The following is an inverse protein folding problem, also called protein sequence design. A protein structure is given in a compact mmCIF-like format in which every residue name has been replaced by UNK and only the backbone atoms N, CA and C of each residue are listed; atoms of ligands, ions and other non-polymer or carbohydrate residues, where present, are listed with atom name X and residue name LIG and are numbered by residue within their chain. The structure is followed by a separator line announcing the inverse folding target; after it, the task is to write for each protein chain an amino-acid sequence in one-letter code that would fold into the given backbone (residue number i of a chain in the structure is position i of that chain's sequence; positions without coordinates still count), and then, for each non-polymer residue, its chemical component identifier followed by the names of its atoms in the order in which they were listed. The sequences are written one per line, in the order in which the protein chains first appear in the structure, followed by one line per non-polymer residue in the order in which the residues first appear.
data_IF_853644648859
#
_entry.id   IF_853644648859
#
_cell.length_a   1.000
_cell.length_b   1.000
_cell.length_c   1.000
_cell.angle_alpha   90.00
_cell.angle_beta   90.00
_cell.angle_gamma   90.00
#
_symmetry.space_group_name_H-M   'P 1'
#
loop_
_entity.id
_entity.type
_entity.pdbx_description
1 polymer ?
#
# COMPACT_ATOMS: atom_id res chain seq x y z
N UNK A 1 -53.14 -5.45 -61.00
CA UNK A 1 -53.01 -4.99 -59.41
C UNK A 1 -51.19 -5.01 -59.24
N UNK A 2 -50.96 -3.58 -59.00
CA UNK A 2 -50.26 -3.45 -58.37
C UNK A 2 -49.67 -3.83 -57.32
N UNK A 3 -48.70 -3.91 -56.28
CA UNK A 3 -48.79 -4.33 -54.72
C UNK A 3 -47.23 -3.43 -54.21
N UNK A 4 -47.84 -2.41 -53.78
CA UNK A 4 -46.39 -1.85 -52.79
C UNK A 4 -46.33 -2.15 -51.63
N UNK A 5 -45.34 -2.41 -51.79
CA UNK A 5 -44.72 -2.81 -50.59
C UNK A 5 -43.43 -1.49 -50.03
N UNK A 6 -44.30 -1.52 -48.31
CA UNK A 6 -43.77 -0.19 -47.92
C UNK A 6 -42.27 -0.35 -47.47
N UNK A 7 -41.39 0.35 -47.53
CA UNK A 7 -40.10 0.43 -46.82
C UNK A 7 -40.19 0.38 -45.53
N UNK A 8 -39.72 -0.15 -44.23
CA UNK A 8 -39.77 0.74 -43.43
C UNK A 8 -38.34 0.92 -42.60
N UNK A 9 -38.40 1.81 -42.48
CA UNK A 9 -36.75 2.60 -42.02
C UNK A 9 -36.71 2.31 -40.45
N UNK A 10 -35.78 1.23 -40.39
CA UNK A 10 -35.13 0.93 -39.08
C UNK A 10 -34.26 1.96 -38.70
N UNK A 11 -34.81 3.03 -37.67
CA UNK A 11 -33.90 3.59 -36.73
C UNK A 11 -33.33 3.29 -35.83
N UNK A 12 -31.40 3.22 -36.15
CA UNK A 12 -30.74 2.66 -35.33
C UNK A 12 -30.22 3.31 -34.29
N UNK A 13 -30.93 3.10 -33.18
CA UNK A 13 -30.67 4.38 -31.79
C UNK A 13 -29.10 4.29 -31.43
N UNK A 14 -28.63 4.46 -31.59
CA UNK A 14 -26.64 4.29 -31.23
C UNK A 14 -26.88 5.06 -29.85
N UNK A 15 -27.26 3.96 -28.62
CA UNK A 15 -26.97 4.46 -27.21
C UNK A 15 -25.49 5.10 -27.00
N UNK A 16 -25.54 6.32 -26.69
CA UNK A 16 -24.59 6.97 -26.20
C UNK A 16 -23.94 6.59 -25.27
N UNK A 17 -23.02 5.52 -24.88
CA UNK A 17 -22.44 5.18 -23.56
C UNK A 17 -21.67 6.57 -23.26
N UNK A 18 -21.47 7.00 -21.84
CA UNK A 18 -20.88 7.84 -20.97
C UNK A 18 -19.74 6.92 -21.31
N UNK A 19 -18.86 7.79 -21.75
CA UNK A 19 -17.17 7.03 -20.98
C UNK A 19 -16.94 7.19 -19.71
N UNK A 20 -16.44 6.07 -19.13
CA UNK A 20 -16.31 5.99 -17.48
C UNK A 20 -15.50 7.26 -17.44
N UNK A 21 -15.40 8.02 -16.45
CA UNK A 21 -14.51 8.85 -16.32
C UNK A 21 -12.81 8.48 -16.00
N UNK A 22 -11.99 8.79 -17.05
CA UNK A 22 -10.28 8.25 -17.26
C UNK A 22 -9.61 8.02 -15.89
N UNK A 23 -9.50 6.74 -15.36
CA UNK A 23 -8.83 6.42 -14.14
C UNK A 23 -7.06 7.67 -14.52
N UNK A 24 -7.31 8.05 -13.18
CA UNK A 24 -5.84 9.18 -13.35
C UNK A 24 -5.14 8.05 -12.81
N UNK A 25 -3.84 8.03 -13.28
CA UNK A 25 -2.74 7.08 -13.19
C UNK A 25 -1.46 8.31 -12.61
N UNK A 26 -0.25 7.04 -12.07
CA UNK A 26 0.48 7.78 -11.53
C UNK A 26 1.83 6.91 -11.83
N UNK A 27 2.79 7.03 -11.92
CA UNK A 27 4.17 6.33 -11.70
C UNK A 27 4.47 6.30 -10.43
N UNK A 28 4.60 5.26 -9.88
CA UNK A 28 5.34 5.34 -8.55
C UNK A 28 7.03 5.22 -8.23
N UNK A 29 7.73 6.54 -7.74
CA UNK A 29 9.00 6.39 -7.95
C UNK A 29 9.61 5.12 -7.66
N UNK A 30 10.92 4.86 -7.98
CA UNK A 30 11.02 3.36 -8.39
C UNK A 30 12.72 3.47 -8.33
N UNK A 31 13.68 2.67 -7.49
CA UNK A 31 14.63 2.76 -7.36
C UNK A 31 15.35 2.32 -8.83
N UNK A 32 16.81 2.83 -8.84
CA UNK A 32 17.27 2.33 -10.23
C UNK A 32 17.40 0.83 -10.37
N UNK A 33 17.10 0.59 -11.84
CA UNK A 33 16.97 -0.81 -11.85
C UNK A 33 15.90 -1.82 -11.29
N UNK A 34 15.13 -1.21 -10.59
CA UNK A 34 14.17 -1.77 -10.24
C UNK A 34 13.26 -2.48 -11.37
N UNK A 35 12.59 -3.69 -11.44
CA UNK A 35 12.67 -4.49 -12.68
C UNK A 35 10.70 -4.38 -12.74
N UNK A 36 9.99 -3.83 -11.78
CA UNK A 36 8.77 -3.74 -12.15
C UNK A 36 8.66 -2.31 -12.52
N UNK A 37 7.00 -2.15 -12.96
CA UNK A 37 6.80 -0.53 -13.20
C UNK A 37 5.43 -0.91 -12.19
N UNK A 38 5.36 0.16 -11.26
CA UNK A 38 4.43 0.61 -10.15
C UNK A 38 3.88 2.05 -10.67
N UNK A 39 2.44 1.58 -10.33
CA UNK A 39 1.43 2.71 -11.04
C UNK A 39 0.33 2.67 -9.51
N UNK A 40 0.08 3.95 -9.19
CA UNK A 40 -1.01 3.80 -8.37
C UNK A 40 -2.19 4.71 -9.53
N UNK A 41 -3.38 4.10 -9.38
CA UNK A 41 -4.31 4.48 -10.39
C UNK A 41 -5.65 4.91 -9.09
N UNK A 42 -6.07 6.17 -9.46
CA UNK A 42 -6.54 6.66 -8.39
C UNK A 42 -8.53 6.46 -8.97
N UNK A 43 -9.22 5.95 -8.44
CA UNK A 43 -10.56 5.81 -8.24
C UNK A 43 -11.83 6.88 -8.19
N UNK A 44 -11.15 7.05 -6.71
CA UNK A 44 -11.99 8.21 -6.56
C UNK A 44 -11.33 9.36 -5.48
N UNK A 45 -12.16 10.39 -4.66
CA UNK A 45 -11.68 11.07 -4.07
C UNK A 45 -10.95 10.09 -2.34
N UNK A 46 -11.38 9.14 -2.23
CA UNK A 46 -10.77 7.75 -0.81
C UNK A 46 -10.26 6.58 -1.33
N UNK A 47 -10.19 6.33 -2.64
CA UNK A 47 -9.57 4.66 -3.04
C UNK A 47 -9.03 4.60 -4.26
N UNK A 48 -7.91 3.90 -4.48
CA UNK A 48 -7.21 3.75 -5.48
C UNK A 48 -6.68 2.31 -5.46
N UNK A 49 -5.98 1.83 -6.47
CA UNK A 49 -5.49 0.84 -6.71
C UNK A 49 -3.89 0.92 -6.86
N UNK A 50 -2.72 -0.12 -6.89
CA UNK A 50 -1.38 -0.17 -6.92
C UNK A 50 -0.82 -1.44 -7.98
N UNK A 51 -1.20 -1.16 -9.32
CA UNK A 51 -0.32 -1.72 -10.76
C UNK A 51 0.36 -2.29 -10.56
N UNK A 52 1.15 -3.45 -10.54
CA UNK A 52 2.33 -4.19 -10.77
C UNK A 52 2.71 -4.50 -11.81
N UNK A 53 3.22 -4.14 -12.54
CA UNK A 53 3.99 -5.15 -14.20
C UNK A 53 5.25 -5.64 -13.91
N UNK A 54 5.38 -6.59 -14.20
CA UNK A 54 6.91 -7.24 -13.75
C UNK A 54 7.48 -7.21 -15.54
N UNK A 55 8.60 -6.01 -15.78
CA UNK A 55 8.63 -5.64 -16.81
C UNK A 55 9.73 -6.58 -18.03
N UNK A 56 10.06 -7.81 -17.16
CA UNK A 56 10.31 -9.09 -17.92
C UNK A 56 9.67 -10.04 -17.96
N UNK A 57 8.09 -10.62 -17.49
CA UNK A 57 7.36 -11.36 -18.02
C UNK A 57 5.96 -10.66 -18.36
N UNK A 58 6.06 -9.54 -18.18
CA UNK A 58 4.52 -8.70 -18.82
C UNK A 58 2.96 -8.92 -17.90
N UNK A 59 3.60 -9.62 -16.87
CA UNK A 59 2.50 -10.33 -16.09
C UNK A 59 2.37 -8.79 -14.80
N UNK A 60 0.65 -8.55 -14.58
CA UNK A 60 0.78 -7.87 -13.63
C UNK A 60 0.03 -8.31 -12.62
N UNK A 61 0.76 -7.45 -11.15
CA UNK A 61 -0.29 -7.68 -9.96
C UNK A 61 -0.64 -6.82 -9.59
N UNK A 62 -2.23 -6.71 -9.10
CA UNK A 62 -3.15 -5.49 -8.54
C UNK A 62 -3.31 -5.88 -7.13
N UNK A 63 -2.92 -4.33 -6.32
CA UNK A 63 -3.32 -4.43 -4.94
C UNK A 63 -4.40 -3.46 -4.65
N UNK A 64 -5.49 -4.07 -4.62
CA UNK A 64 -6.98 -3.84 -4.61
C UNK A 64 -7.77 -3.47 -3.35
N UNK A 65 -8.43 -2.82 -3.59
CA UNK A 65 -9.40 -2.30 -2.54
C UNK A 65 -8.68 -1.68 -1.10
N UNK A 66 -8.24 -0.61 -1.77
CA UNK A 66 -7.31 0.46 -0.90
C UNK A 66 -8.16 1.49 -0.88
N UNK A 67 -8.58 2.12 0.29
CA UNK A 67 -9.16 3.46 1.13
C UNK A 67 -8.46 3.58 1.56
N UNK A 68 -8.20 5.50 1.70
CA UNK A 68 -7.96 6.82 2.73
C UNK A 68 -8.76 7.55 3.12
N UNK A 69 -8.22 8.71 3.54
CA UNK A 69 -9.77 9.38 4.16
C UNK A 69 -9.77 10.52 2.78
N UNK A 70 -11.13 11.18 2.61
CA UNK A 70 -11.60 11.96 1.60
C UNK A 70 -10.73 13.01 1.60
N UNK A 71 -10.00 13.38 0.48
CA UNK A 71 -9.44 14.46 0.41
C UNK A 71 -8.10 14.17 0.28
N UNK A 72 -7.87 13.08 0.90
CA UNK A 72 -6.23 12.85 1.58
C UNK A 72 -5.52 12.69 -0.11
N UNK A 73 -6.13 12.08 -1.39
CA UNK A 73 -5.45 12.37 -2.36
C UNK A 73 -5.32 13.43 -3.04
N UNK A 74 -5.81 14.02 -2.69
CA UNK A 74 -5.30 15.65 -3.08
C UNK A 74 -4.54 16.26 -2.25
N UNK A 75 -3.42 16.55 -3.07
CA UNK A 75 -2.42 16.82 -2.80
C UNK A 75 -1.07 15.87 -1.98
N UNK A 76 -1.40 14.62 -1.77
CA UNK A 76 -0.70 13.61 -1.36
C UNK A 76 -0.72 12.35 -2.41
N UNK A 77 -0.99 12.65 -3.46
CA UNK A 77 -0.73 11.56 -4.52
C UNK A 77 0.19 10.72 -5.12
N UNK A 78 1.45 11.46 -4.54
CA UNK A 78 2.22 10.88 -5.05
C UNK A 78 3.26 10.41 -3.75
N UNK A 79 2.29 10.45 -2.80
CA UNK A 79 2.94 9.62 -1.54
C UNK A 79 1.98 8.28 -0.90
N UNK A 80 0.70 7.75 -1.88
CA UNK A 80 0.55 6.71 -2.07
C UNK A 80 0.65 5.39 -1.63
N UNK A 81 1.92 5.11 -2.55
CA UNK A 81 2.69 4.12 -2.42
C UNK A 81 4.36 4.78 -2.47
N UNK A 82 5.24 3.46 -1.88
CA UNK A 82 6.73 3.87 -1.60
C UNK A 82 7.01 2.51 -2.05
N UNK A 83 8.33 3.04 -2.92
CA UNK A 83 9.21 1.52 -2.95
C UNK A 83 10.82 1.36 -2.38
N UNK A 84 10.80 0.53 -1.30
CA UNK A 84 12.47 0.71 -0.55
C UNK A 84 12.47 -0.58 -0.08
N UNK A 85 13.88 -0.74 0.24
CA UNK A 85 14.22 -2.52 0.12
C UNK A 85 13.80 -2.35 2.40
N UNK A 86 12.93 -2.75 2.50
CA UNK A 86 12.63 -2.67 4.10
C UNK A 86 13.14 -3.86 4.75
N UNK A 87 12.59 -4.83 4.15
CA UNK A 87 13.38 -5.84 5.25
C UNK A 87 14.83 -6.12 4.64
N UNK A 88 15.64 -5.48 4.26
CA UNK A 88 17.13 -5.80 4.05
C UNK A 88 17.52 -6.82 3.44
N UNK A 89 17.05 -7.33 2.52
CA UNK A 89 17.34 -8.68 1.62
C UNK A 89 17.67 -8.14 0.10
N UNK A 90 17.77 -6.87 -0.07
CA UNK A 90 18.56 -6.49 -1.44
C UNK A 90 17.65 -6.37 -2.24
N UNK A 91 15.98 -6.91 -2.34
CA UNK A 91 15.18 -6.46 -2.88
C UNK A 91 14.01 -5.50 -2.91
N UNK A 92 13.83 -4.51 -3.18
CA UNK A 92 12.84 -2.92 -2.59
C UNK A 92 11.36 -3.68 -2.68
N UNK A 93 10.68 -3.86 -1.63
CA UNK A 93 9.02 -3.95 -1.35
C UNK A 93 8.78 -2.80 -1.54
N UNK A 94 7.13 -3.02 -1.44
CA UNK A 94 6.37 -1.85 -1.28
C UNK A 94 5.58 -1.33 -0.17
N UNK A 95 5.72 0.07 0.19
CA UNK A 95 4.98 0.57 0.98
C UNK A 95 3.64 0.98 0.63
N UNK A 96 2.23 0.70 0.93
CA UNK A 96 1.30 1.03 0.32
C UNK A 96 0.34 2.20 1.21
N UNK A 97 -0.38 2.98 1.12
CA UNK A 97 -0.59 4.15 2.30
C UNK A 97 -2.46 3.66 2.71
N UNK A 98 -2.80 3.08 3.91
CA UNK A 98 -3.63 2.98 3.89
C UNK A 98 -4.46 3.69 5.37
N UNK A 99 -5.68 3.21 5.76
CA UNK A 99 -5.82 3.75 7.36
C UNK A 99 -5.96 2.78 8.68
N UNK A 100 -4.97 3.38 9.15
CA UNK A 100 -4.90 2.71 10.57
C UNK A 100 -5.25 2.69 11.68
N UNK A 101 -5.54 2.44 12.88
CA UNK A 101 -5.74 2.48 14.19
C UNK A 101 -6.56 4.12 14.51
N UNK A 102 -7.37 4.39 15.25
CA UNK A 102 -7.79 5.93 15.55
C UNK A 102 -7.95 6.61 14.00
N UNK A 103 -8.37 5.98 13.06
CA UNK A 103 -8.59 6.69 12.02
C UNK A 103 -7.37 7.50 11.26
N UNK A 104 -5.73 6.93 11.30
CA UNK A 104 -4.97 7.90 10.74
C UNK A 104 -4.15 7.01 9.76
N UNK A 105 -3.05 7.67 9.10
CA UNK A 105 -2.31 7.33 8.02
C UNK A 105 -1.74 6.39 8.42
N UNK A 106 -1.72 5.41 7.92
CA UNK A 106 -0.45 3.54 8.64
C UNK A 106 -0.09 3.49 6.73
N UNK A 107 0.45 2.37 6.92
CA UNK A 107 1.01 1.53 5.94
C UNK A 107 1.09 0.52 6.08
N UNK A 108 0.43 -0.12 4.95
CA UNK A 108 0.15 -2.15 4.73
C UNK A 108 1.57 -2.19 4.23
N UNK A 109 2.77 -3.18 4.40
CA UNK A 109 3.54 -3.86 3.51
C UNK A 109 3.50 -4.94 2.50
N UNK A 110 3.97 -4.98 1.61
CA UNK A 110 4.21 -6.32 0.48
C UNK A 110 5.37 -6.05 0.64
N UNK A 111 5.89 -7.67 0.83
CA UNK A 111 7.30 -7.90 0.66
C UNK A 111 7.47 -8.52 -0.91
N UNK A 112 8.37 -8.55 -1.57
CA UNK A 112 9.22 -9.09 -2.88
C UNK A 112 9.26 -10.96 -2.04
N UNK A 113 8.67 -11.58 -3.14
CA UNK A 113 9.37 -12.78 -3.03
C UNK A 113 10.06 -13.10 -4.30
N UNK A 114 11.19 -13.26 -4.23
CA UNK A 114 11.75 -13.65 -5.34
C UNK A 114 11.67 -14.67 -5.89
N UNK A 115 11.32 -15.96 -5.87
CA UNK A 115 10.81 -17.19 -6.15
C UNK A 115 9.71 -17.15 -6.93
N UNK A 116 8.73 -16.56 -6.71
CA UNK A 116 7.37 -16.14 -7.33
C UNK A 116 7.45 -15.19 -7.97
N UNK A 117 8.13 -13.93 -7.78
CA UNK A 117 8.27 -12.45 -8.74
C UNK A 117 7.00 -11.92 -8.44
N UNK A 118 6.42 -11.88 -6.91
CA UNK A 118 5.15 -11.25 -6.52
C UNK A 118 5.43 -10.88 -5.02
N UNK A 119 4.57 -9.45 -4.69
CA UNK A 119 4.58 -8.65 -4.02
C UNK A 119 3.45 -9.21 -2.99
N UNK A 120 4.15 -9.88 -2.01
CA UNK A 120 3.02 -10.53 -0.85
C UNK A 120 2.99 -9.53 0.79
N UNK A 121 1.57 -9.49 0.63
CA UNK A 121 1.39 -8.99 2.57
C UNK A 121 2.29 -9.60 3.23
N UNK A 122 2.65 -8.50 4.49
CA UNK A 122 3.09 -9.46 5.93
C UNK A 122 2.25 -10.56 6.30
N UNK A 123 1.97 -11.69 6.58
CA UNK A 123 1.36 -12.79 7.10
C UNK A 123 0.75 -12.16 8.79
N UNK A 124 -0.13 -12.16 8.98
CA UNK A 124 -1.27 -11.84 10.23
C UNK A 124 -0.20 -11.84 11.55
N UNK A 125 0.20 -13.64 11.49
CA UNK A 125 0.93 -13.93 12.31
C UNK A 125 2.09 -13.24 12.88
N UNK A 126 2.47 -12.36 11.51
CA UNK A 126 4.45 -12.28 11.71
C UNK A 126 4.17 -10.83 11.40
N UNK A 127 2.42 -9.78 11.43
CA UNK A 127 2.34 -8.72 11.85
C UNK A 127 3.14 -8.15 12.26
N UNK A 128 3.11 -6.34 12.19
CA UNK A 128 3.52 -5.46 13.39
C UNK A 128 2.48 -5.39 14.44
N UNK A 129 2.58 -5.52 15.78
CA UNK A 129 1.54 -5.77 16.72
C UNK A 129 0.51 -3.99 16.69
N UNK A 130 1.06 -3.49 16.16
CA UNK A 130 0.08 -2.36 15.62
C UNK A 130 0.09 -1.53 14.42
N UNK A 131 -1.26 -1.11 13.66
CA UNK A 131 -0.76 -0.60 12.32
C UNK A 131 -0.43 0.58 12.15
N UNK A 132 0.15 1.55 11.66
CA UNK A 132 1.33 2.80 11.92
C UNK A 132 1.87 3.16 10.41
N UNK A 133 2.45 4.09 10.76
CA UNK A 133 3.40 3.95 9.55
C UNK A 133 4.84 3.60 9.49
N UNK A 134 5.35 3.04 8.44
CA UNK A 134 6.19 2.44 8.61
C UNK A 134 8.02 3.08 8.06
N UNK A 135 8.70 3.20 8.83
CA UNK A 135 10.19 4.08 8.79
C UNK A 135 11.29 2.90 8.54
N UNK A 136 11.83 3.21 7.38
CA UNK A 136 13.62 1.91 8.02
C UNK A 136 14.16 2.78 8.76
N UNK A 137 14.54 2.57 9.90
CA UNK A 137 15.73 2.41 10.85
C UNK A 137 16.77 2.52 10.60
N UNK A 138 16.89 1.18 9.67
CA UNK A 138 18.72 0.69 9.29
C UNK A 138 18.15 -0.55 8.34
N UNK A 139 19.14 -1.11 7.50
CA UNK A 139 19.00 -2.36 6.87
C UNK A 139 18.34 -3.77 7.41
N UNK A 140 17.58 -3.63 6.96
CA UNK A 140 16.55 -4.61 7.76
C UNK A 140 15.71 -4.26 9.12
N UNK A 141 15.27 -3.19 9.51
CA UNK A 141 14.65 -2.77 10.52
C UNK A 141 13.71 -1.93 10.53
N UNK A 142 12.65 -1.89 10.78
CA UNK A 142 11.36 -0.95 10.37
C UNK A 142 11.33 -0.34 11.64
N UNK A 143 10.87 1.00 12.12
CA UNK A 143 9.79 1.23 13.27
C UNK A 143 8.30 1.92 12.44
N UNK A 144 7.74 1.02 13.67
CA UNK A 144 6.18 1.50 13.25
C UNK A 144 5.87 2.45 13.93
N UNK A 145 5.12 3.68 13.93
CA UNK A 145 4.57 4.63 14.46
C UNK A 145 3.12 4.70 14.43
N UNK A 146 2.67 4.59 15.45
CA UNK A 146 1.13 4.21 16.00
C UNK A 146 0.26 4.90 16.84
N UNK A 147 -1.07 5.23 16.44
CA UNK A 147 -1.43 6.19 17.66
C UNK A 147 -2.12 4.61 18.64
N UNK A 148 -1.92 4.86 20.05
CA UNK A 148 -2.02 3.62 20.97
C UNK A 148 -3.36 4.35 21.57
N UNK A 149 -3.32 5.31 21.59
CA UNK A 149 -5.02 6.33 22.43
C UNK A 149 -5.36 7.47 22.21
N UNK A 150 -6.18 8.11 22.35
CA UNK A 150 -6.68 9.25 21.95
C UNK A 150 -5.65 10.66 21.95
N UNK A 151 -4.90 10.01 22.44
CA UNK A 151 -3.41 11.25 23.06
C UNK A 151 -2.40 10.58 22.90
N UNK A 152 -2.36 9.37 22.85
CA UNK A 152 -0.49 9.21 22.86
C UNK A 152 -0.23 8.16 21.35
N UNK A 153 0.81 8.50 20.73
CA UNK A 153 1.63 7.21 19.88
C UNK A 153 2.56 6.73 20.52
N UNK A 154 2.67 5.79 19.70
CA UNK A 154 3.87 4.93 20.83
C UNK A 154 4.47 4.49 19.27
N UNK A 155 5.75 4.14 19.77
CA UNK A 155 6.72 3.53 18.48
C UNK A 155 7.32 2.02 18.70
N UNK A 156 7.07 0.86 17.66
CA UNK A 156 7.57 -0.10 17.96
C UNK A 156 8.81 -0.90 16.84
N UNK A 157 10.12 -0.71 17.36
CA UNK A 157 11.01 -1.00 16.32
C UNK A 157 10.86 -2.99 16.02
N UNK A 158 10.90 -2.95 14.80
CA UNK A 158 11.03 -4.44 14.55
C UNK A 158 12.48 -4.73 13.33
N UNK A 159 12.83 -5.88 13.56
CA UNK A 159 14.04 -6.31 12.46
C UNK A 159 13.61 -7.74 12.01
N UNK A 160 14.07 -8.11 10.57
CA UNK A 160 13.91 -8.92 9.58
C UNK A 160 15.01 -9.96 10.44
N UNK A 161 14.08 -10.93 11.15
CA UNK A 161 15.73 -12.06 11.12
C UNK A 161 14.76 -13.50 10.52
N UNK A 162 15.70 -14.50 10.26
CA UNK A 162 14.77 -15.90 10.25
C UNK A 162 13.28 -15.77 9.14
N UNK A 163 13.64 -15.03 8.17
CA UNK A 163 12.55 -15.00 7.39
C UNK A 163 10.80 -14.52 8.34
N UNK A 164 10.81 -14.08 8.85
CA UNK A 164 9.97 -12.90 9.54
C UNK A 164 10.11 -11.58 10.23
N UNK A 165 9.60 -10.89 10.92
CA UNK A 165 9.65 -9.44 11.08
C UNK A 165 9.72 -10.43 12.96
N UNK A 166 10.93 -9.37 13.72
CA UNK A 166 10.81 -9.58 15.19
C UNK A 166 10.36 -8.17 15.99
N UNK A 167 10.27 -8.42 16.80
CA UNK A 167 9.80 -7.22 17.80
C UNK A 167 11.17 -6.87 18.01
N UNK A 168 11.48 -5.57 18.48
CA UNK A 168 12.95 -5.83 19.01
C UNK A 168 12.31 -4.31 20.49
N UNK A 169 12.13 -5.53 21.53
CA UNK A 169 12.20 -5.09 22.88
C UNK A 169 13.21 -3.59 22.82
N UNK A 170 12.79 -2.67 23.47
CA UNK A 170 13.76 -1.78 24.62
C UNK A 170 14.92 -2.19 25.30
N UNK A 171 16.43 -2.22 25.43
CA UNK A 171 17.30 -2.73 25.77
C UNK A 171 17.24 -2.54 27.44
N UNK A 172 16.42 -3.48 28.38
CA UNK A 172 15.82 -3.00 29.62
C UNK A 172 16.70 -2.56 30.51
N UNK A 173 18.37 -2.00 30.44
CA UNK A 173 18.52 -1.44 31.34
C UNK A 173 17.73 -0.01 32.01
N UNK A 174 17.39 0.38 31.11
CA UNK A 174 16.89 1.92 31.62
C UNK A 174 15.21 1.91 32.04
N UNK A 175 14.04 0.91 31.39
CA UNK A 175 12.96 0.55 31.62
C UNK A 175 12.89 -0.06 32.62
N UNK A 176 13.62 -0.98 33.69
CA UNK A 176 13.39 -1.34 34.76
C UNK A 176 14.00 -0.45 35.91
N UNK A 177 14.67 0.46 35.48
CA UNK A 177 14.90 1.64 36.86
C UNK A 177 13.68 3.10 36.26
N UNK A 178 13.12 2.78 35.39
CA UNK A 178 12.16 3.88 35.39
C UNK A 178 10.63 2.95 35.73
N UNK A 179 10.79 1.90 35.70
CA UNK A 179 9.46 0.86 36.81
C UNK A 179 9.83 1.38 37.79
N UNK A 180 10.86 0.78 38.65
CA UNK A 180 11.60 1.15 39.64
C UNK A 180 11.18 2.19 40.60
N UNK A 181 11.19 3.50 40.19
CA UNK A 181 11.24 4.70 40.38
C UNK A 181 9.52 5.29 40.50
N UNK A 182 8.74 4.59 39.86
CA UNK A 182 7.62 5.11 39.94
C UNK A 182 6.67 4.09 41.49
N UNK A 183 7.28 3.03 42.12
CA UNK A 183 7.03 1.98 42.91
C UNK A 183 7.67 2.39 44.14
N UNK A 184 8.61 3.88 44.16
CA UNK A 184 8.67 4.59 46.08
C UNK A 184 8.12 5.47 45.38
#
# INVERSE_FOLDING_TARGET
MKRLIPALLLAAAAQSFAAAPAVQTRAVPAPKGFPFAVETQILSEDSYQVKITDKKTGKVQTIEDITVFSGFIEGNADDLATIRDYNGDGHPDIAVRVIGGYTLPADELYLFDPATRQFKTVPEDKDFANSGGVEIIRKGCVRIDYKNSARDYSQDDYCWKNGGWQLQRPNNAKAAKAAKARHK
#
